data_IF_108450504749
#
_entry.id   IF_108450504749
#
_cell.length_a   1.000
_cell.length_b   1.000
_cell.length_c   1.000
_cell.angle_alpha   90.00
_cell.angle_beta   90.00
_cell.angle_gamma   90.00
#
_symmetry.space_group_name_H-M   'P 1'
#
loop_
_entity.id
_entity.type
_entity.pdbx_description
1 polymer ?
#
# COMPACT_ATOMS: atom_id res chain seq x y z
N UNK A 1 6.15 -49.52 2.49
CA UNK A 1 6.13 -48.52 3.23
C UNK A 1 6.18 -46.96 2.31
N UNK A 2 4.89 -46.21 2.27
CA UNK A 2 5.09 -45.02 1.06
C UNK A 2 4.62 -44.00 2.37
N UNK A 3 5.90 -43.00 2.18
CA UNK A 3 5.45 -41.80 2.93
C UNK A 3 5.79 -40.62 1.79
N UNK A 4 4.67 -40.17 0.63
CA UNK A 4 4.35 -39.73 -0.13
C UNK A 4 2.98 -39.55 -0.51
N UNK A 5 1.80 -38.85 0.66
CA UNK A 5 0.67 -37.94 0.44
C UNK A 5 0.13 -37.47 1.44
N UNK A 6 0.73 -36.19 1.86
CA UNK A 6 0.54 -35.37 2.85
C UNK A 6 1.17 -34.02 2.68
N UNK A 7 0.79 -33.21 1.49
CA UNK A 7 0.83 -32.26 1.60
C UNK A 7 -0.63 -31.82 0.30
N UNK A 8 -1.44 -31.21 0.68
CA UNK A 8 -2.44 -30.97 0.03
C UNK A 8 -4.03 -30.55 0.97
N UNK A 9 -3.77 -30.25 2.47
CA UNK A 9 -4.92 -29.95 3.09
C UNK A 9 -4.93 -27.98 2.78
N UNK A 10 -5.74 -27.58 2.28
CA UNK A 10 -6.03 -26.32 2.37
C UNK A 10 -6.35 -26.10 3.44
N UNK A 11 -5.21 -25.18 4.32
CA UNK A 11 -5.31 -24.46 5.32
C UNK A 11 -5.97 -23.39 4.28
N UNK A 12 -6.78 -23.03 4.37
CA UNK A 12 -7.97 -21.76 4.05
C UNK A 12 -7.23 -20.79 4.36
N UNK A 13 -5.90 -20.50 3.19
CA UNK A 13 -5.57 -19.12 3.27
C UNK A 13 -6.27 -17.96 3.17
N UNK A 14 -6.38 -17.11 4.17
CA UNK A 14 -7.51 -16.25 4.26
C UNK A 14 -7.28 -14.82 3.28
N UNK A 15 -5.95 -15.03 2.82
CA UNK A 15 -5.95 -14.21 1.89
C UNK A 15 -6.46 -14.84 0.21
N UNK A 16 -6.59 -15.93 -0.01
CA UNK A 16 -7.66 -16.40 -0.90
C UNK A 16 -9.31 -15.11 -1.12
N UNK A 17 -9.43 -15.14 -0.06
CA UNK A 17 -10.97 -14.62 0.55
C UNK A 17 -10.31 -12.91 0.60
N UNK A 18 -9.63 -12.59 0.04
CA UNK A 18 -9.00 -11.15 0.02
C UNK A 18 -9.16 -10.57 -1.36
N UNK A 19 -9.85 -9.32 -1.53
CA UNK A 19 -9.80 -8.50 -2.60
C UNK A 19 -8.56 -7.55 -3.11
N UNK A 20 -7.91 -7.64 -3.95
CA UNK A 20 -6.70 -6.76 -4.35
C UNK A 20 -7.22 -5.57 -4.29
N UNK A 21 -6.86 -3.92 -3.99
CA UNK A 21 -7.30 -2.79 -4.19
C UNK A 21 -5.97 -1.99 -3.93
N UNK A 22 -4.68 -1.62 -5.00
CA UNK A 22 -3.38 -1.52 -5.17
C UNK A 22 -3.14 0.33 -6.19
N UNK A 23 -2.80 1.04 -5.84
CA UNK A 23 -1.80 1.62 -6.57
C UNK A 23 -0.32 0.81 -6.93
N UNK A 24 0.06 0.53 -7.88
CA UNK A 24 0.82 -0.47 -8.07
C UNK A 24 1.85 0.57 -9.02
N UNK A 25 3.09 0.89 -8.50
CA UNK A 25 4.04 1.40 -9.10
C UNK A 25 5.29 0.93 -9.44
N UNK A 26 5.35 0.38 -11.00
CA UNK A 26 6.56 -0.36 -11.51
C UNK A 26 7.98 0.12 -12.19
N UNK A 27 9.45 0.03 -11.55
CA UNK A 27 10.07 0.46 -11.94
C UNK A 27 11.09 -0.79 -12.37
N UNK A 28 10.92 -0.67 -13.80
CA UNK A 28 11.24 -1.73 -14.19
C UNK A 28 13.04 -1.13 -14.73
N UNK A 29 13.82 -2.46 -14.76
CA UNK A 29 15.18 -1.99 -15.14
C UNK A 29 14.95 -2.61 -16.50
N UNK A 30 15.55 -1.64 -18.01
CA UNK A 30 15.29 -2.29 -19.24
C UNK A 30 16.52 -2.48 -19.73
N UNK A 31 17.61 -2.77 -18.83
CA UNK A 31 18.19 -4.24 -19.19
C UNK A 31 18.07 -5.35 -19.49
N UNK A 32 16.59 -5.82 -18.47
CA UNK A 32 16.12 -6.89 -18.98
C UNK A 32 16.18 -6.79 -20.32
N UNK A 33 15.56 -8.44 -21.30
CA UNK A 33 14.94 -8.24 -22.82
C UNK A 33 13.47 -8.48 -22.36
N UNK A 34 12.83 -7.54 -23.22
CA UNK A 34 11.82 -7.74 -23.23
C UNK A 34 10.59 -9.04 -22.84
N UNK A 35 11.05 -9.67 -24.13
CA UNK A 35 10.42 -10.97 -24.75
C UNK A 35 10.57 -12.35 -22.83
N UNK A 36 11.13 -11.16 -22.09
CA UNK A 36 11.77 -12.56 -21.03
C UNK A 36 10.50 -11.61 -19.64
N UNK A 37 11.05 -10.58 -19.80
CA UNK A 37 10.50 -9.29 -18.49
C UNK A 37 8.68 -9.06 -18.58
N UNK A 38 8.37 -8.93 -20.16
CA UNK A 38 7.31 -9.21 -20.60
C UNK A 38 6.00 -10.13 -19.92
N UNK A 39 6.55 -11.28 -19.77
CA UNK A 39 5.36 -12.69 -19.00
C UNK A 39 5.39 -12.27 -17.48
N UNK A 40 6.37 -12.02 -17.19
CA UNK A 40 6.69 -11.60 -15.61
C UNK A 40 5.98 -10.43 -14.98
N UNK A 41 5.91 -9.25 -15.70
CA UNK A 41 4.66 -8.00 -15.72
C UNK A 41 3.38 -8.58 -15.94
N UNK A 42 3.19 -9.09 -16.90
CA UNK A 42 2.33 -9.84 -17.12
C UNK A 42 1.47 -10.43 -16.15
N UNK A 43 2.42 -11.09 -15.36
CA UNK A 43 1.46 -12.60 -14.73
C UNK A 43 1.44 -11.83 -13.36
N UNK A 44 1.69 -11.04 -12.84
CA UNK A 44 1.55 -9.59 -11.79
C UNK A 44 0.01 -8.60 -11.73
N UNK A 45 0.61 -8.33 -13.02
CA UNK A 45 -0.41 -6.87 -13.50
C UNK A 45 -1.82 -7.66 -14.01
N UNK A 46 -2.13 -8.74 -14.66
CA UNK A 46 -3.39 -9.93 -14.83
C UNK A 46 -4.10 -10.07 -13.18
N UNK A 47 -3.12 -10.67 -12.54
CA UNK A 47 -3.69 -11.11 -11.12
C UNK A 47 -4.37 -9.73 -10.32
N UNK A 48 -3.92 -8.18 -10.59
CA UNK A 48 -4.32 -6.96 -10.17
C UNK A 48 -5.73 -6.54 -10.48
N UNK A 49 -6.71 -6.07 -9.55
CA UNK A 49 -8.33 -6.34 -10.02
C UNK A 49 -7.86 -4.33 -10.73
N UNK A 50 -6.94 -4.61 -11.68
CA UNK A 50 -6.90 -3.04 -12.59
C UNK A 50 -7.78 -2.91 -13.22
N UNK A 51 -8.77 -1.47 -12.79
CA UNK A 51 -10.18 -0.97 -13.31
C UNK A 51 -10.17 0.53 -12.61
N UNK A 52 -11.37 1.34 -13.09
CA UNK A 52 -11.06 2.59 -12.52
C UNK A 52 -11.70 3.01 -10.81
N UNK A 53 -12.31 1.77 -10.74
CA UNK A 53 -12.92 1.60 -8.66
C UNK A 53 -11.78 0.62 -8.23
N UNK A 54 -10.94 -0.15 -8.82
CA UNK A 54 -10.37 -0.77 -8.40
C UNK A 54 -8.51 -0.52 -8.60
N UNK A 55 -7.95 -1.30 -8.36
CA UNK A 55 -6.32 -1.04 -8.66
C UNK A 55 -6.29 -0.48 -9.79
N UNK A 56 -4.43 0.44 -9.80
CA UNK A 56 -4.44 1.12 -10.68
C UNK A 56 -2.62 0.57 -10.93
N UNK A 57 -2.50 0.57 -12.09
CA UNK A 57 -0.59 0.49 -12.56
C UNK A 57 0.15 1.54 -13.30
N UNK A 58 1.29 2.07 -13.20
CA UNK A 58 2.05 2.80 -13.66
C UNK A 58 3.55 1.68 -14.01
N UNK A 59 4.05 1.89 -14.76
CA UNK A 59 5.55 1.44 -15.28
C UNK A 59 6.67 2.74 -15.99
N UNK A 60 7.69 2.78 -14.78
CA UNK A 60 8.41 3.41 -15.32
C UNK A 60 10.14 2.84 -15.67
N UNK A 61 10.88 3.51 -15.96
CA UNK A 61 12.07 2.68 -15.86
C UNK A 61 13.03 2.88 -14.42
N UNK A 62 13.86 2.06 -14.11
CA UNK A 62 14.47 2.03 -12.52
C UNK A 62 15.73 2.70 -13.44
N UNK A 63 16.26 3.34 -14.06
CA UNK A 63 17.65 3.95 -14.44
C UNK A 63 17.14 5.25 -14.21
N UNK A 64 15.86 6.20 -14.83
CA UNK A 64 15.90 7.71 -14.81
C UNK A 64 14.83 7.84 -14.57
N UNK A 65 13.74 6.76 -13.88
CA UNK A 65 12.37 7.31 -13.48
C UNK A 65 11.49 7.93 -14.88
N UNK A 66 11.71 7.61 -15.62
CA UNK A 66 10.92 8.16 -16.76
C UNK A 66 9.54 6.99 -17.30
N UNK A 67 8.70 7.53 -17.95
CA UNK A 67 7.52 6.95 -17.99
C UNK A 67 7.39 5.71 -19.11
N UNK A 68 7.01 4.53 -19.09
CA UNK A 68 7.12 3.30 -20.08
C UNK A 68 5.58 3.49 -20.40
N UNK A 69 4.38 3.06 -19.33
CA UNK A 69 3.14 3.19 -19.56
C UNK A 69 2.55 4.20 -18.18
N UNK A 70 1.37 4.99 -18.58
CA UNK A 70 1.15 5.90 -17.72
C UNK A 70 0.32 5.39 -16.93
N UNK A 71 -0.23 6.26 -15.63
CA UNK A 71 -0.90 5.70 -14.93
C UNK A 71 -2.19 4.55 -15.72
N UNK A 72 -2.24 3.92 -16.02
CA UNK A 72 -3.96 2.80 -16.27
C UNK A 72 -4.96 2.26 -15.42
N UNK A 73 -5.59 2.42 -15.45
CA UNK A 73 -7.27 1.58 -15.13
C UNK A 73 -7.46 0.54 -16.22
N UNK A 74 -6.74 -0.09 -16.67
CA UNK A 74 -7.20 -1.09 -17.53
C UNK A 74 -5.85 -1.62 -18.50
N UNK A 75 -6.21 -3.01 -18.42
CA UNK A 75 -4.98 -3.83 -18.58
C UNK A 75 -4.90 -4.13 -20.11
N UNK A 76 -5.74 -2.91 -21.27
CA UNK A 76 -5.44 -3.39 -22.43
C UNK A 76 -5.00 -2.05 -22.41
N UNK A 77 -5.18 -1.45 -21.99
CA UNK A 77 -4.14 0.38 -22.09
C UNK A 77 -2.92 0.32 -21.27
N UNK A 78 -2.86 -0.18 -20.47
CA UNK A 78 -1.36 -0.73 -20.17
C UNK A 78 -0.71 -1.22 -20.91
N UNK A 79 -0.61 -2.56 -21.84
CA UNK A 79 0.19 -3.32 -22.41
C UNK A 79 -0.07 -2.67 -24.63
N UNK A 80 -1.47 -1.72 -24.78
CA UNK A 80 -0.72 -1.13 -25.67
C UNK A 80 0.26 0.04 -25.37
N UNK A 81 0.51 0.60 -24.18
CA UNK A 81 1.70 1.99 -23.95
C UNK A 81 2.99 0.94 -23.80
N UNK A 82 3.36 -0.44 -23.18
CA UNK A 82 4.33 -0.71 -22.78
C UNK A 82 4.06 -2.08 -23.88
N UNK A 83 5.18 -2.03 -25.12
CA UNK A 83 5.18 -2.50 -26.00
C UNK A 83 6.78 -2.69 -26.14
N UNK A 84 7.26 -3.66 -27.17
CA UNK A 84 8.67 -4.12 -27.68
C UNK A 84 9.20 -2.49 -27.72
N UNK A 85 8.41 -1.71 -28.57
CA UNK A 85 9.08 -0.58 -29.62
C UNK A 85 9.14 0.30 -28.36
N UNK A 86 9.09 0.08 -27.26
CA UNK A 86 8.31 1.26 -25.99
C UNK A 86 9.40 1.10 -25.02
N UNK A 87 9.42 -0.59 -24.89
CA UNK A 87 10.71 -0.93 -23.65
C UNK A 87 11.85 -0.77 -24.46
N UNK A 88 12.14 -0.97 -25.77
CA UNK A 88 13.47 -0.69 -26.57
C UNK A 88 14.03 0.74 -26.59
N UNK A 89 13.34 1.33 -26.58
CA UNK A 89 13.48 2.79 -27.34
C UNK A 89 13.60 3.58 -25.34
N UNK A 90 13.58 2.85 -24.41
CA UNK A 90 13.79 3.40 -23.44
C UNK A 90 15.00 4.24 -23.14
N UNK A 91 15.03 5.41 -22.46
CA UNK A 91 16.06 6.64 -22.62
C UNK A 91 17.81 6.09 -21.82
N UNK A 92 17.92 4.56 -21.03
CA UNK A 92 18.72 4.13 -20.73
C UNK A 92 18.79 2.98 -19.83
N UNK A 93 19.17 1.47 -20.11
CA UNK A 93 19.49 0.30 -19.03
C UNK A 93 20.06 0.81 -17.98
N UNK A 94 19.47 0.14 -17.01
CA UNK A 94 20.32 0.41 -15.64
C UNK A 94 19.34 0.58 -14.56
N UNK A 95 19.93 0.53 -13.50
CA UNK A 95 19.24 0.48 -12.18
C UNK A 95 19.58 1.92 -11.08
N UNK A 96 18.99 2.56 -10.79
CA UNK A 96 18.98 3.51 -9.76
C UNK A 96 18.62 3.69 -8.59
N UNK A 97 18.98 3.14 -7.64
CA UNK A 97 17.52 3.24 -6.24
C UNK A 97 17.80 4.80 -5.94
N UNK A 98 18.67 5.85 -5.59
CA UNK A 98 18.32 6.97 -5.89
C UNK A 98 17.04 7.56 -6.85
N UNK A 99 17.39 7.79 -7.86
CA UNK A 99 16.25 8.27 -8.52
C UNK A 99 14.90 7.18 -8.40
N UNK A 100 14.99 6.17 -7.81
CA UNK A 100 13.47 5.91 -8.02
C UNK A 100 12.66 5.88 -6.61
N UNK A 101 13.70 6.37 -5.34
CA UNK A 101 13.51 7.28 -4.15
C UNK A 101 12.73 8.46 -3.95
N UNK A 102 13.18 8.84 -4.93
CA UNK A 102 12.65 10.68 -5.26
C UNK A 102 11.92 10.45 -6.32
N UNK A 103 11.78 9.18 -7.56
CA UNK A 103 10.35 9.68 -7.81
C UNK A 103 9.35 8.99 -7.02
N UNK A 104 9.59 8.05 -6.39
CA UNK A 104 8.64 7.01 -5.36
C UNK A 104 7.79 8.22 -4.38
N UNK A 105 8.44 9.42 -4.13
CA UNK A 105 7.99 10.31 -3.08
C UNK A 105 7.45 11.35 -3.77
N UNK A 106 7.46 11.62 -4.71
CA UNK A 106 6.93 12.80 -6.22
C UNK A 106 5.70 12.05 -6.50
N UNK A 107 5.37 10.81 -6.59
CA UNK A 107 4.36 9.96 -7.21
C UNK A 107 3.70 10.08 -5.93
N UNK A 108 3.96 9.36 -4.46
CA UNK A 108 2.94 9.71 -3.18
C UNK A 108 2.43 10.92 -3.22
N UNK A 109 3.63 12.01 -3.29
CA UNK A 109 2.83 12.94 -2.58
C UNK A 109 1.69 13.46 -3.58
N UNK A 110 1.71 13.42 -5.30
CA UNK A 110 1.07 13.89 -6.16
C UNK A 110 -0.76 12.66 -6.06
N UNK A 111 0.08 11.82 -5.20
CA UNK A 111 -1.35 10.81 -5.23
C UNK A 111 -2.62 11.44 -3.66
N UNK A 112 -0.82 11.72 -3.02
CA UNK A 112 -2.48 12.09 -1.54
C UNK A 112 -3.02 13.82 -1.55
N UNK A 113 -1.93 14.30 -2.69
CA UNK A 113 -2.81 15.24 -3.11
C UNK A 113 -3.91 15.66 -3.96
N UNK A 114 -3.84 14.49 -4.58
CA UNK A 114 -5.37 13.91 -6.13
C UNK A 114 -6.56 14.17 -4.56
N UNK A 115 -6.12 12.81 -3.87
CA UNK A 115 -7.01 12.10 -2.33
C UNK A 115 -7.40 13.30 -1.61
N UNK A 116 -6.55 14.19 -1.20
CA UNK A 116 -6.70 15.11 -0.51
C UNK A 116 -8.14 15.79 -1.38
N UNK A 117 -7.65 16.52 -2.63
CA UNK A 117 -8.46 17.55 -2.93
C UNK A 117 -9.62 16.74 -3.57
N UNK A 118 -10.16 15.59 -3.44
CA UNK A 118 -11.07 14.13 -3.65
C UNK A 118 -11.68 14.62 -2.29
N UNK A 119 -11.04 15.05 -1.28
CA UNK A 119 -11.90 14.16 -0.16
C UNK A 119 -11.86 12.69 0.11
N UNK A 120 -11.12 11.80 -0.36
CA UNK A 120 -10.79 10.53 -0.43
C UNK A 120 -10.17 10.56 0.97
N UNK A 121 -10.54 8.51 1.21
CA UNK A 121 -9.83 8.08 2.49
C UNK A 121 -8.22 7.44 1.73
N UNK A 122 -8.48 7.66 0.73
CA UNK A 122 -7.00 6.62 0.23
C UNK A 122 -6.79 4.82 0.35
N UNK A 123 -8.01 4.42 0.09
CA UNK A 123 -8.03 2.87 0.21
C UNK A 123 -7.54 1.84 -0.41
N UNK A 124 -6.70 2.07 -1.14
CA UNK A 124 -5.85 1.60 -2.18
C UNK A 124 -4.30 1.55 -0.92
N UNK A 125 -3.60 0.03 -1.22
CA UNK A 125 -2.63 0.22 -0.82
C UNK A 125 -1.57 0.65 -1.65
N UNK A 126 -0.28 0.93 -1.53
CA UNK A 126 0.77 1.99 -1.85
C UNK A 126 2.01 0.81 -1.92
N UNK A 127 2.29 0.69 -3.47
CA UNK A 127 3.55 -0.53 -3.47
C UNK A 127 4.11 0.13 -5.08
N UNK A 128 5.36 0.00 -4.75
CA UNK A 128 6.40 0.34 -5.30
C UNK A 128 7.21 -1.38 -5.68
N UNK A 129 7.01 -1.42 -6.88
CA UNK A 129 7.67 -2.92 -7.01
C UNK A 129 9.32 -2.86 -7.87
N UNK A 130 10.07 -2.99 -7.65
CA UNK A 130 11.61 -2.86 -8.06
C UNK A 130 11.71 -3.76 -8.66
N UNK A 131 11.49 -4.03 -10.20
CA UNK A 131 11.90 -4.94 -11.29
C UNK A 131 13.62 -4.85 -11.39
N UNK A 132 15.25 -5.18 -10.87
CA UNK A 132 16.22 -5.16 -11.50
C UNK A 132 16.32 -5.70 -12.14
N UNK A 133 17.83 -5.63 -13.31
CA UNK A 133 18.02 -6.67 -13.83
C UNK A 133 18.83 -7.79 -13.45
N UNK A 134 19.23 -8.71 -14.27
CA UNK A 134 20.05 -9.72 -12.83
C UNK A 134 21.48 -8.97 -12.06
N UNK A 135 21.83 -7.98 -12.89
CA UNK A 135 23.69 -7.39 -13.24
C UNK A 135 23.30 -5.73 -12.45
N UNK A 136 22.17 -5.89 -11.64
CA UNK A 136 21.28 -4.14 -11.17
C UNK A 136 22.32 -3.86 -9.93
N UNK A 137 22.79 -3.31 -9.43
CA UNK A 137 23.17 -3.38 -8.16
C UNK A 137 23.29 -1.32 -7.23
N UNK A 138 23.12 -0.86 -6.33
CA UNK A 138 23.18 -0.26 -5.82
C UNK A 138 24.72 0.87 -5.73
N UNK A 139 24.57 1.65 -6.25
CA UNK A 139 26.40 2.17 -6.04
C UNK A 139 26.90 2.43 -4.75
N UNK A 140 27.88 2.11 -4.42
CA UNK A 140 28.83 1.79 -3.14
C UNK A 140 28.42 3.25 -2.96
N UNK A 141 28.52 4.58 -3.75
CA UNK A 141 28.49 5.96 -3.20
C UNK A 141 27.08 6.26 -2.68
N UNK A 142 26.23 5.27 -3.37
CA UNK A 142 25.02 6.03 -2.92
C UNK A 142 24.28 5.19 -1.92
N UNK A 143 25.16 4.20 -0.93
CA UNK A 143 24.50 3.33 -0.16
C UNK A 143 23.79 4.35 0.97
N UNK A 144 24.99 4.98 1.63
CA UNK A 144 24.80 5.62 2.87
C UNK A 144 23.33 6.69 2.79
N UNK A 145 22.92 7.47 1.37
CA UNK A 145 22.05 8.17 1.07
C UNK A 145 20.83 7.42 0.77
N UNK A 146 20.62 6.37 0.27
CA UNK A 146 19.47 5.36 0.30
C UNK A 146 19.60 4.82 1.42
N UNK A 147 20.24 4.57 2.51
CA UNK A 147 19.78 3.73 3.43
C UNK A 147 19.00 5.05 4.02
N UNK A 148 19.68 6.03 4.61
CA UNK A 148 18.82 7.33 5.62
C UNK A 148 17.53 7.86 4.85
N UNK A 149 17.56 8.06 3.17
CA UNK A 149 16.44 7.95 2.29
C UNK A 149 14.99 6.87 2.81
N UNK A 150 15.24 5.64 2.58
CA UNK A 150 14.59 4.99 2.75
C UNK A 150 13.78 4.71 4.67
N UNK A 151 14.48 4.99 5.39
CA UNK A 151 14.78 5.15 6.92
C UNK A 151 13.13 6.45 6.96
N UNK A 152 13.71 7.65 6.41
CA UNK A 152 13.18 8.83 6.33
C UNK A 152 11.46 8.74 5.75
N UNK A 153 11.39 7.90 4.30
CA UNK A 153 10.36 7.33 3.61
C UNK A 153 9.53 6.83 4.49
N UNK A 154 10.21 5.59 5.03
CA UNK A 154 8.88 4.40 6.37
C UNK A 154 8.77 5.33 7.62
N UNK A 155 9.30 6.34 7.74
CA UNK A 155 8.59 7.55 9.10
C UNK A 155 7.59 8.35 8.44
N UNK A 156 7.75 8.86 7.45
CA UNK A 156 7.38 10.21 7.10
C UNK A 156 5.91 9.63 6.19
N UNK A 157 6.20 8.49 5.72
CA UNK A 157 5.31 7.52 4.53
C UNK A 157 5.10 6.25 4.77
N UNK A 158 4.77 5.99 5.76
CA UNK A 158 4.44 4.61 6.32
C UNK A 158 3.29 3.59 5.70
N UNK A 159 2.73 3.93 4.77
CA UNK A 159 2.05 3.49 3.72
C UNK A 159 2.36 3.26 2.79
N UNK A 160 3.85 3.36 2.02
CA UNK A 160 4.65 3.22 1.07
C UNK A 160 4.87 1.68 0.90
N UNK A 161 5.54 0.80 0.10
CA UNK A 161 6.01 -0.24 0.45
C UNK A 161 6.71 -0.93 -0.89
N UNK A 162 8.16 -1.39 -0.37
CA UNK A 162 9.15 -1.45 -1.32
C UNK A 162 9.05 -2.83 -1.60
N UNK A 163 9.05 -3.46 -2.81
CA UNK A 163 9.08 -5.16 -2.84
C UNK A 163 10.04 -4.92 -4.05
N UNK A 164 10.74 -5.87 -3.92
CA UNK A 164 12.11 -5.96 -5.09
C UNK A 164 11.77 -7.87 -5.56
N UNK A 165 11.64 -7.37 -6.79
CA UNK A 165 11.39 -8.47 -7.77
C UNK A 165 12.48 -8.66 -8.84
N UNK A 166 13.45 -9.55 -8.48
CA UNK A 166 15.03 -9.09 -8.87
C UNK A 166 15.63 -10.37 -10.05
N UNK A 167 16.09 -10.47 -10.76
CA UNK A 167 17.14 -11.72 -10.85
C UNK A 167 18.41 -11.53 -10.19
N UNK A 168 18.94 -12.74 -10.73
CA UNK A 168 20.40 -12.68 -9.61
C UNK A 168 20.22 -13.09 -8.59
N UNK A 169 21.46 -12.55 -7.84
CA UNK A 169 21.44 -12.65 -6.17
C UNK A 169 20.80 -11.54 -5.41
N UNK A 170 20.03 -12.60 -5.01
CA UNK A 170 19.12 -11.42 -3.82
C UNK A 170 19.51 -10.34 -2.79
N UNK A 171 20.89 -11.51 -2.29
CA UNK A 171 21.36 -10.29 -1.37
C UNK A 171 22.13 -8.99 -1.32
N UNK A 172 22.36 -8.36 -2.41
CA UNK A 172 22.81 -6.99 -2.58
C UNK A 172 21.57 -6.18 -2.05
N UNK A 173 20.48 -6.66 -2.29
CA UNK A 173 19.18 -5.80 -2.11
C UNK A 173 18.63 -5.79 -0.36
N UNK A 174 19.42 -6.80 0.30
CA UNK A 174 19.17 -7.06 2.02
C UNK A 174 19.28 -5.89 2.74
N UNK A 175 20.21 -5.06 2.21
CA UNK A 175 19.60 -3.49 3.26
C UNK A 175 18.79 -2.81 2.73
N UNK A 176 18.03 -2.91 1.54
CA UNK A 176 17.60 -1.76 0.98
C UNK A 176 15.86 -2.33 1.64
N UNK A 177 15.51 -3.07 1.77
CA UNK A 177 14.19 -3.99 2.44
C UNK A 177 13.90 -3.61 3.71
N UNK A 178 12.62 -3.44 4.14
CA UNK A 178 12.06 -3.80 5.60
C UNK A 178 12.18 -5.58 6.35
N UNK A 179 11.93 -6.07 5.41
CA UNK A 179 11.92 -7.89 5.87
C UNK A 179 11.92 -8.79 4.63
N UNK A 180 13.49 -8.72 4.56
CA UNK A 180 14.27 -9.77 3.64
C UNK A 180 13.73 -11.09 2.99
N UNK A 181 12.25 -11.72 3.45
CA UNK A 181 11.73 -12.38 3.82
C UNK A 181 10.52 -12.52 3.21
N UNK A 182 9.87 -11.33 3.19
CA UNK A 182 8.50 -10.93 2.82
C UNK A 182 8.77 -9.68 1.58
N UNK A 183 9.63 -8.76 1.39
CA UNK A 183 10.05 -7.99 0.12
C UNK A 183 11.06 -8.32 -0.70
N UNK A 184 11.89 -9.39 -0.36
CA UNK A 184 12.49 -9.74 -2.03
C UNK A 184 12.27 -11.03 -2.10
N UNK A 185 12.07 -10.86 -3.63
CA UNK A 185 11.58 -12.44 -4.29
C UNK A 185 12.69 -12.31 -5.60
N UNK A 186 13.21 -13.78 -6.12
CA UNK A 186 13.44 -14.62 -6.94
C UNK A 186 12.94 -14.25 -8.39
N UNK A 187 13.20 -13.57 -9.55
CA UNK A 187 12.63 -13.65 -10.76
C UNK A 187 13.75 -14.14 -11.67
N UNK A 188 13.12 -15.50 -11.82
CA UNK A 188 14.08 -16.52 -12.28
C UNK A 188 13.29 -17.00 -13.69
N UNK A 189 13.91 -16.58 -14.64
CA UNK A 189 13.69 -17.14 -16.07
C UNK A 189 14.05 -18.27 -16.67
N UNK A 190 14.62 -19.30 -15.78
CA UNK A 190 14.82 -20.70 -15.91
C UNK A 190 13.60 -21.51 -15.23
N UNK A 191 12.64 -20.83 -14.38
CA UNK A 191 11.84 -21.10 -13.82
C UNK A 191 10.40 -21.01 -14.64
N UNK A 192 9.29 -21.37 -13.98
CA UNK A 192 7.85 -21.33 -14.52
C UNK A 192 7.59 -19.93 -13.93
N UNK A 193 6.98 -18.98 -14.76
CA UNK A 193 6.69 -17.66 -14.06
C UNK A 193 5.61 -17.73 -13.01
N UNK A 194 4.66 -18.54 -12.91
CA UNK A 194 3.96 -18.52 -11.60
C UNK A 194 4.82 -18.64 -10.62
N UNK A 195 5.94 -19.88 -10.51
CA UNK A 195 6.45 -20.01 -9.06
C UNK A 195 7.39 -18.52 -9.32
N UNK A 196 7.70 -18.01 -10.08
CA UNK A 196 8.64 -16.81 -9.60
C UNK A 196 7.95 -15.57 -9.42
N UNK A 197 6.29 -15.39 -9.52
CA UNK A 197 5.44 -14.10 -9.49
C UNK A 197 4.30 -14.43 -8.71
N UNK A 198 4.23 -15.93 -8.25
CA UNK A 198 3.50 -16.03 -7.28
C UNK A 198 3.34 -15.74 -5.79
N UNK A 199 4.42 -15.20 -5.27
CA UNK A 199 4.97 -15.27 -4.46
C UNK A 199 5.18 -13.55 -3.63
N UNK A 200 5.33 -12.83 -5.40
CA UNK A 200 5.53 -11.46 -4.95
C UNK A 200 3.39 -11.23 -5.35
N UNK A 201 2.54 -11.56 -5.65
CA UNK A 201 1.05 -11.36 -6.17
C UNK A 201 0.82 -11.70 -4.62
N UNK A 202 0.65 -12.53 -3.96
CA UNK A 202 0.54 -12.87 -2.42
C UNK A 202 1.03 -11.80 -1.84
N UNK A 203 2.11 -11.47 -1.98
CA UNK A 203 2.79 -10.01 -1.05
C UNK A 203 2.17 -8.85 -1.09
N UNK A 204 1.74 -8.58 -2.18
CA UNK A 204 0.86 -7.54 -2.53
C UNK A 204 -0.83 -7.63 -2.04
N UNK A 205 -1.08 -8.72 -2.16
CA UNK A 205 -2.40 -9.19 -1.93
C UNK A 205 -2.21 -8.83 -0.25
N UNK A 206 -1.51 -9.47 0.70
CA UNK A 206 -1.28 -9.64 2.12
C UNK A 206 -0.90 -7.99 2.22
N UNK A 207 -1.06 -6.83 1.50
CA UNK A 207 -0.62 -5.81 2.18
C UNK A 207 -1.93 -5.14 2.41
N UNK A 208 -2.06 -4.55 3.56
CA UNK A 208 -3.43 -3.87 3.87
C UNK A 208 -3.87 -2.64 3.07
N UNK A 209 -4.86 -1.98 3.10
CA UNK A 209 -5.70 -1.45 2.59
C UNK A 209 -5.26 0.40 3.27
N UNK A 210 -5.03 1.01 3.10
CA UNK A 210 -4.16 2.20 4.11
C UNK A 210 -5.94 3.06 4.14
N UNK A 211 -6.05 3.77 4.97
CA UNK A 211 -7.20 4.85 5.87
C UNK A 211 -6.41 5.71 5.95
N UNK A 212 -6.21 6.83 5.32
CA UNK A 212 -5.45 7.91 5.50
C UNK A 212 -6.91 9.44 5.40
N UNK A 213 -6.07 10.17 6.32
CA UNK A 213 -6.92 11.76 6.11
C UNK A 213 -6.76 12.68 5.00
N UNK A 214 -7.30 13.22 3.95
CA UNK A 214 -7.32 14.09 2.76
C UNK A 214 -7.11 15.04 3.54
N UNK A 215 -5.95 15.57 3.47
CA UNK A 215 -5.24 16.62 3.85
C UNK A 215 -5.50 17.99 3.10
N UNK A 216 -6.71 18.44 3.38
CA UNK A 216 -7.09 19.56 2.54
C UNK A 216 -6.32 20.61 3.35
N UNK A 217 -5.70 21.73 2.59
CA UNK A 217 -5.40 22.72 3.13
C UNK A 217 -5.97 23.86 2.65
N UNK A 218 -7.28 23.67 3.51
CA UNK A 218 -8.19 24.96 3.57
C UNK A 218 -7.56 26.17 4.40
N UNK A 219 -7.36 27.32 3.72
CA UNK A 219 -6.83 28.22 4.13
C UNK A 219 -8.08 29.10 5.53
N UNK A 220 -9.26 28.61 5.26
CA UNK A 220 -10.39 29.09 6.53
C UNK A 220 -11.10 27.85 6.88
N UNK A 221 -11.19 27.92 8.38
CA UNK A 221 -12.57 27.07 9.14
C UNK A 221 -12.93 25.47 8.71
N UNK A 222 -11.96 24.89 9.10
CA UNK A 222 -12.48 23.72 10.16
C UNK A 222 -11.45 22.28 10.08
N UNK A 223 -11.05 22.23 11.71
CA UNK A 223 -9.95 21.39 11.72
C UNK A 223 -11.07 19.83 11.86
N UNK A 224 -12.57 20.03 11.52
CA UNK A 224 -13.11 18.63 11.92
C UNK A 224 -14.08 18.26 10.75
N UNK A 225 -13.41 17.18 10.32
CA UNK A 225 -13.84 16.43 8.86
C UNK A 225 -14.37 15.48 9.21
N UNK A 226 -15.75 14.62 9.24
CA UNK A 226 -16.21 13.27 8.79
C UNK A 226 -15.92 12.83 7.49
N UNK A 227 -15.63 11.92 7.22
CA UNK A 227 -15.12 11.30 5.74
C UNK A 227 -15.94 10.37 5.95
N UNK A 228 -16.75 9.73 4.88
CA UNK A 228 -17.48 8.42 4.85
C UNK A 228 -17.50 7.61 3.52
N UNK A 229 -17.25 6.12 3.09
CA UNK A 229 -16.93 5.47 2.24
C UNK A 229 -17.47 4.21 1.87
N UNK A 230 -18.42 4.43 0.83
CA UNK A 230 -19.26 2.92 0.50
C UNK A 230 -18.35 2.49 0.46
N UNK A 231 -18.15 0.63 0.86
CA UNK A 231 -17.31 -0.07 0.42
C UNK A 231 -18.00 -1.63 0.23
N UNK A 232 -17.36 -2.64 -0.64
CA UNK A 232 -18.14 -3.51 -1.18
C UNK A 232 -16.91 -4.66 -1.26
N UNK A 233 -18.20 -5.99 -0.58
CA UNK A 233 -17.36 -7.10 -0.46
C UNK A 233 -18.34 -7.89 -0.57
N UNK A 234 -17.92 -9.53 -1.17
CA UNK A 234 -18.71 -10.54 -1.28
C UNK A 234 -18.94 -11.15 0.02
N UNK A 235 -19.85 -12.14 -0.35
CA UNK A 235 -19.98 -12.91 1.25
C UNK A 235 -18.70 -14.05 1.56
N UNK A 236 -18.65 -13.97 2.35
CA UNK A 236 -17.34 -14.94 3.47
C UNK A 236 -15.77 -14.04 3.19
N UNK A 237 -16.02 -12.96 1.75
CA UNK A 237 -14.50 -12.30 2.10
C UNK A 237 -14.15 -10.87 3.19
N UNK A 238 -13.12 -11.11 3.02
CA UNK A 238 -12.46 -10.30 4.10
C UNK A 238 -12.02 -9.05 3.18
N UNK A 239 -11.74 -7.83 3.87
CA UNK A 239 -10.85 -6.53 3.38
C UNK A 239 -10.01 -5.93 5.02
N UNK A 240 -8.77 -5.97 4.51
CA UNK A 240 -8.00 -5.52 5.55
C UNK A 240 -7.36 -4.37 5.25
N UNK A 241 -7.78 -3.34 6.24
CA UNK A 241 -6.86 -1.60 6.49
C UNK A 241 -6.01 -1.49 7.50
N UNK A 242 -5.21 -0.35 7.44
CA UNK A 242 -4.35 -0.32 8.05
C UNK A 242 -4.27 1.69 8.34
N UNK A 243 -4.24 1.99 9.83
CA UNK A 243 -4.22 3.41 9.79
C UNK A 243 -2.97 3.78 10.05
N UNK A 244 -1.87 4.63 9.67
CA UNK A 244 -0.65 4.72 10.10
C UNK A 244 -0.58 5.86 11.37
N UNK A 245 0.00 5.34 12.57
CA UNK A 245 0.31 6.35 13.58
C UNK A 245 0.18 7.72 13.16
N UNK A 246 0.80 8.04 11.89
CA UNK A 246 0.87 9.72 11.33
C UNK A 246 -0.67 9.86 11.61
N UNK A 247 -1.54 9.30 11.05
CA UNK A 247 -3.07 9.87 11.00
C UNK A 247 -4.09 10.03 12.82
N UNK A 248 -3.39 10.11 13.71
CA UNK A 248 -3.35 9.80 15.26
C UNK A 248 -2.81 9.58 16.33
N UNK A 249 -1.53 10.44 15.79
CA UNK A 249 -0.41 10.44 16.99
C UNK A 249 -0.68 11.90 17.93
N UNK A 250 -0.90 13.15 17.08
CA UNK A 250 -1.40 14.28 18.23
C UNK A 250 -2.41 13.80 19.00
N UNK A 251 -2.64 14.62 19.80
CA UNK A 251 -3.61 14.61 21.04
C UNK A 251 -5.07 15.23 20.00
N UNK A 252 -6.09 15.15 20.38
CA UNK A 252 -7.13 15.59 19.12
C UNK A 252 -8.53 14.93 20.15
N UNK A 253 -9.71 15.41 19.59
CA UNK A 253 -10.99 14.89 20.64
C UNK A 253 -11.71 14.33 19.02
N UNK A 254 -12.48 13.96 20.01
CA UNK A 254 -13.42 12.84 19.08
C UNK A 254 -13.20 11.98 17.11
N UNK A 255 -11.89 11.56 17.72
CA UNK A 255 -11.01 10.77 16.34
C UNK A 255 -11.23 9.34 16.90
N UNK A 256 -12.29 8.83 15.59
CA UNK A 256 -12.87 7.82 15.38
C UNK A 256 -12.55 6.96 14.07
N UNK A 257 -12.81 5.62 13.91
CA UNK A 257 -13.10 4.68 12.84
C UNK A 257 -14.54 4.18 13.22
N UNK A 258 -15.42 4.35 12.26
CA UNK A 258 -17.34 3.63 12.76
C UNK A 258 -16.59 2.80 11.61
N UNK A 259 -17.50 1.80 11.37
CA UNK A 259 -18.33 0.62 10.12
C UNK A 259 -19.41 0.48 11.05
N UNK A 260 -20.59 0.85 9.87
CA UNK A 260 -21.94 1.05 10.12
C UNK A 260 -22.19 -0.37 8.57
N UNK A 261 -22.82 -1.41 8.53
CA UNK A 261 -23.48 -2.25 7.70
C UNK A 261 -24.78 -1.11 7.04
N UNK A 262 -24.56 -1.76 5.61
CA UNK A 262 -25.74 -0.92 4.86
C UNK A 262 -26.71 -2.34 4.40
N UNK A 263 -25.88 -3.29 3.71
CA UNK A 263 -26.54 -4.58 3.51
C UNK A 263 -27.23 -5.14 4.83
N UNK A 264 -28.18 -6.27 5.00
CA UNK A 264 -28.98 -6.84 6.02
C UNK A 264 -27.85 -8.22 6.59
N UNK A 265 -27.04 -8.19 5.65
CA UNK A 265 -25.73 -9.15 6.32
C UNK A 265 -25.11 -8.64 7.63
N UNK A 266 -25.01 -9.84 8.65
CA UNK A 266 -23.93 -9.26 9.24
C UNK A 266 -22.33 -9.30 8.78
N UNK A 267 -21.59 -8.52 9.99
CA UNK A 267 -20.39 -8.16 9.61
C UNK A 267 -19.61 -8.44 10.19
N UNK A 268 -18.39 -9.03 10.38
CA UNK A 268 -16.90 -8.83 11.91
C UNK A 268 -16.15 -8.60 11.30
N UNK A 269 -16.07 -7.71 12.81
CA UNK A 269 -14.93 -6.40 12.39
C UNK A 269 -14.05 -7.08 13.32
N UNK A 270 -12.55 -6.97 12.85
CA UNK A 270 -11.33 -6.78 14.13
C UNK A 270 -10.41 -6.46 14.19
N UNK A 271 -10.00 -5.46 15.18
CA UNK A 271 -8.65 -4.78 15.49
C UNK A 271 -8.02 -5.22 15.74
N UNK A 272 -6.60 -4.64 15.80
CA UNK A 272 -5.37 -5.29 16.25
C UNK A 272 -4.49 -3.92 16.12
N UNK A 273 -3.38 -3.91 17.40
CA UNK A 273 -1.99 -2.98 16.95
C UNK A 273 -0.70 -3.43 16.94
N UNK A 274 -0.96 -4.94 16.94
CA UNK A 274 0.37 -5.59 15.91
C UNK A 274 0.00 -6.93 15.44
N UNK A 275 -1.04 -7.54 15.55
CA UNK A 275 -1.12 -8.53 14.12
C UNK A 275 -1.76 -7.64 12.83
N UNK A 276 -0.94 -7.48 12.02
CA UNK A 276 -1.19 -6.89 10.72
C UNK A 276 -2.56 -7.29 9.58
N UNK A 277 -2.99 -8.82 10.09
CA UNK A 277 -4.04 -9.22 9.49
C UNK A 277 -5.07 -9.66 10.70
N UNK A 278 -5.74 -8.99 11.17
CA UNK A 278 -6.66 -9.33 12.41
C UNK A 278 -7.98 -10.19 11.71
N UNK A 279 -8.29 -11.05 12.17
CA UNK A 279 -9.24 -11.83 11.68
C UNK A 279 -10.05 -13.00 12.89
N UNK A 280 -11.10 -13.16 12.80
CA UNK A 280 -11.86 -14.13 13.55
C UNK A 280 -11.56 -15.69 12.97
N UNK A 281 -10.96 -16.20 13.62
CA UNK A 281 -10.27 -17.89 13.38
C UNK A 281 -11.60 -18.57 13.76
N UNK A 282 -12.76 -19.07 13.28
CA UNK A 282 -13.64 -19.77 13.59
C UNK A 282 -13.06 -21.03 14.48
N UNK A 283 -11.62 -21.81 13.98
CA UNK A 283 -10.79 -22.77 14.72
C UNK A 283 -10.49 -22.47 15.95
N UNK A 284 -9.66 -21.36 16.17
CA UNK A 284 -9.39 -20.99 17.65
C UNK A 284 -10.11 -21.05 18.81
N UNK A 285 -10.51 -21.90 19.57
CA UNK A 285 -11.18 -21.70 20.67
C UNK A 285 -11.00 -21.01 21.88
N UNK A 286 -9.42 -20.30 21.77
CA UNK A 286 -8.85 -19.18 22.63
C UNK A 286 -8.98 -17.91 22.06
N UNK A 287 -9.19 -17.10 22.99
CA UNK A 287 -9.55 -15.24 22.73
C UNK A 287 -8.01 -14.75 22.43
N UNK A 288 -7.47 -14.39 21.50
CA UNK A 288 -6.32 -13.98 21.16
C UNK A 288 -6.34 -12.82 21.36
N UNK A 289 -5.25 -12.74 23.15
CA UNK A 289 -5.02 -11.35 23.44
C UNK A 289 -4.44 -10.37 22.34
N UNK A 290 -3.81 -10.72 21.10
CA UNK A 290 -3.50 -9.86 19.75
C UNK A 290 -4.79 -9.05 19.24
N UNK A 291 -5.98 -9.40 19.28
CA UNK A 291 -7.18 -9.15 18.74
C UNK A 291 -8.32 -8.64 18.96
N UNK A 292 -9.14 -7.76 19.06
CA UNK A 292 -10.47 -7.86 19.58
C UNK A 292 -11.63 -7.65 18.04
N UNK A 293 -12.27 -8.84 18.35
CA UNK A 293 -13.34 -9.12 17.52
C UNK A 293 -14.77 -8.91 17.42
N UNK A 294 -15.55 -8.16 16.97
CA UNK A 294 -17.19 -7.67 17.23
C UNK A 294 -17.95 -7.98 15.78
N UNK A 295 -18.89 -8.50 16.12
CA UNK A 295 -20.02 -8.93 14.65
C UNK A 295 -20.97 -7.42 14.94
N UNK A 296 -21.34 -6.80 13.92
CA UNK A 296 -22.01 -6.02 13.69
C UNK A 296 -23.51 -6.31 12.37
N UNK A 297 -25.00 -6.22 12.70
CA UNK A 297 -25.78 -6.47 11.89
C UNK A 297 -26.19 -5.32 11.41
N UNK A 298 -26.94 -4.52 12.37
CA UNK A 298 -27.75 -3.21 12.16
C UNK A 298 -27.26 -2.25 13.46
N UNK A 299 -25.55 -2.62 13.67
CA UNK A 299 -25.28 -1.44 14.99
C UNK A 299 -23.92 -0.90 14.26
N UNK A 300 -23.32 0.14 14.92
CA UNK A 300 -22.67 0.61 14.45
C UNK A 300 -21.54 0.12 15.00
N UNK A 301 -20.35 -0.34 14.43
CA UNK A 301 -19.39 -0.54 15.17
C UNK A 301 -18.53 0.91 15.40
N UNK A 302 -17.70 1.29 16.51
CA UNK A 302 -16.62 2.07 16.68
C UNK A 302 -15.77 2.06 17.44
N UNK A 303 -14.80 2.29 17.13
CA UNK A 303 -13.25 2.37 17.67
C UNK A 303 -12.76 3.88 17.56
N UNK A 304 -12.14 4.07 18.86
CA UNK A 304 -11.72 5.64 19.37
C UNK A 304 -10.60 5.64 19.54
N UNK A 305 -10.07 6.03 18.74
CA UNK A 305 -8.50 6.93 18.36
C UNK A 305 -7.57 7.86 18.55
N UNK A 306 -8.64 8.64 19.96
CA UNK A 306 -8.20 10.00 20.64
C UNK A 306 -6.84 9.98 21.27
N UNK A 307 -6.58 9.05 21.93
CA UNK A 307 -5.31 8.89 23.25
C UNK A 307 -4.37 7.78 23.26
N UNK A 308 -4.48 6.78 21.54
CA UNK A 308 -4.26 5.71 21.61
C UNK A 308 -2.28 5.89 21.34
N UNK A 309 -1.81 6.94 21.41
CA UNK A 309 -0.46 7.48 21.23
C UNK A 309 -0.22 7.98 22.32
N UNK A 310 -0.67 8.21 23.51
CA UNK A 310 -0.26 9.17 24.76
C UNK A 310 1.12 8.95 25.42
N UNK A 311 1.31 7.46 24.89
CA UNK A 311 2.59 7.05 26.04
C UNK A 311 4.01 6.92 25.30
N UNK A 312 3.59 7.11 24.02
CA UNK A 312 4.66 7.31 22.89
C UNK A 312 5.25 8.44 23.14
N UNK A 313 6.61 8.75 22.81
CA UNK A 313 7.30 9.99 22.99
C UNK A 313 7.81 10.30 21.36
N UNK A 314 7.64 9.23 20.55
CA UNK A 314 7.68 9.77 19.36
C UNK A 314 7.20 8.86 18.60
N UNK A 315 7.08 9.68 17.01
CA UNK A 315 5.81 9.21 16.00
C UNK A 315 6.02 7.74 15.56
N UNK A 316 7.33 7.76 15.65
CA UNK A 316 7.63 6.05 15.07
C UNK A 316 7.15 4.76 15.73
N UNK A 317 7.00 5.30 17.15
CA UNK A 317 7.23 4.32 18.07
C UNK A 317 5.81 3.39 18.16
N UNK A 318 4.76 4.26 18.14
CA UNK A 318 3.66 4.52 18.35
C UNK A 318 3.11 3.38 16.62
N UNK A 319 2.87 2.23 17.41
CA UNK A 319 1.89 1.54 16.56
C UNK A 319 1.40 1.64 15.57
N UNK A 320 0.78 1.09 14.17
CA UNK A 320 -0.71 1.91 13.97
C UNK A 320 -1.93 0.89 13.80
N UNK A 321 -2.88 1.42 13.64
CA UNK A 321 -3.65 0.35 14.18
C UNK A 321 -3.91 -0.63 12.66
N UNK A 322 -4.73 -1.86 13.09
CA UNK A 322 -4.89 -2.60 11.88
C UNK A 322 -6.59 -2.74 12.02
N UNK A 323 -7.45 -2.88 10.82
CA UNK A 323 -8.68 -3.25 10.62
C UNK A 323 -8.83 -3.95 10.29
N UNK A 324 -9.63 -4.99 10.15
CA UNK A 324 -10.25 -5.75 9.26
C UNK A 324 -11.87 -6.14 8.80
N UNK A 325 -12.44 -6.13 7.71
CA UNK A 325 -14.03 -5.89 7.85
C UNK A 325 -14.34 -7.04 7.10
N UNK A 326 -14.80 -8.52 7.71
CA UNK A 326 -15.58 -9.30 6.99
C UNK A 326 -17.08 -9.77 6.75
N UNK A 327 -17.09 -10.16 6.23
CA UNK A 327 -18.87 -10.72 5.32
C UNK A 327 -18.92 -11.60 5.85
N UNK A 328 -20.00 -12.12 6.64
CA UNK A 328 -20.39 -13.37 6.59
C UNK A 328 -20.71 -14.07 5.58
N UNK A 329 -20.52 -15.22 5.48
CA UNK A 329 -20.14 -16.58 4.01
C UNK A 329 -21.83 -16.10 3.55
N UNK A 330 -23.09 -16.46 4.28
CA UNK A 330 -24.54 -16.59 4.22
C UNK A 330 -25.04 -15.26 4.01
N UNK A 331 -25.65 -15.27 3.07
CA UNK A 331 -27.14 -14.52 3.34
C UNK A 331 -27.99 -14.66 1.88
N UNK A 332 -29.46 -13.83 1.99
CA UNK A 332 -30.24 -14.49 0.79
C UNK A 332 -29.65 -13.13 -0.42
N UNK A 333 -30.19 -14.01 -1.40
CA UNK A 333 -29.80 -13.24 -2.52
C UNK A 333 -30.41 -11.76 -2.90
N UNK A 334 -31.61 -11.98 -2.17
CA UNK A 334 -32.49 -10.56 -2.06
C UNK A 334 -31.96 -9.24 -1.35
N UNK A 335 -30.66 -10.00 -0.32
CA UNK A 335 -29.66 -9.15 0.70
C UNK A 335 -28.44 -8.27 0.19
N UNK A 336 -28.17 -9.07 -0.90
CA UNK A 336 -27.06 -8.67 -1.56
C UNK A 336 -26.77 -8.36 -3.21
N UNK A 337 -27.63 -7.30 -3.35
CA UNK A 337 -27.84 -6.78 -4.42
C UNK A 337 -26.86 -5.72 -4.69
N UNK A 338 -25.94 -5.35 -5.60
CA UNK A 338 -25.36 -4.25 -5.96
C UNK A 338 -25.62 -3.80 -7.73
N UNK A 339 -25.90 -2.18 -7.64
CA UNK A 339 -26.20 -2.23 -8.96
C UNK A 339 -24.89 -0.86 -9.27
N UNK A 340 -24.34 -0.31 -8.31
CA UNK A 340 -23.46 0.59 -8.38
C UNK A 340 -22.03 0.16 -9.29
N UNK A 341 -21.45 1.24 -9.94
CA UNK A 341 -20.48 0.64 -10.89
C UNK A 341 -19.49 0.46 -10.44
N UNK A 342 -18.55 0.57 -9.10
CA UNK A 342 -18.29 0.26 -7.91
C UNK A 342 -17.65 -1.21 -7.90
N UNK A 343 -18.75 -2.11 -8.24
CA UNK A 343 -18.65 -3.40 -7.50
C UNK A 343 -18.02 -4.47 -8.64
N UNK A 344 -17.58 -5.25 -7.94
CA UNK A 344 -16.97 -6.07 -8.98
C UNK A 344 -17.85 -6.82 -9.37
N UNK A 345 -18.75 -7.31 -9.01
CA UNK A 345 -20.27 -8.47 -9.23
C UNK A 345 -21.59 -8.04 -8.91
N UNK A 346 -22.28 -8.25 -9.28
CA UNK A 346 -24.16 -8.10 -8.93
C UNK A 346 -24.84 -8.42 -7.56
N UNK A 347 -23.65 -9.56 -6.85
CA UNK A 347 -23.73 -9.79 -5.49
C UNK A 347 -22.45 -9.39 -4.75
N UNK A 348 -22.73 -8.50 -3.47
CA UNK A 348 -21.86 -7.88 -3.23
C UNK A 348 -22.85 -6.73 -1.74
N UNK A 349 -21.93 -7.36 -0.77
CA UNK A 349 -22.64 -6.49 0.55
C UNK A 349 -22.11 -5.25 0.55
N UNK A 350 -22.22 -4.42 0.89
CA UNK A 350 -22.27 -3.46 1.40
C UNK A 350 -22.17 -2.70 2.69
N UNK A 351 -20.76 -2.04 2.84
CA UNK A 351 -20.92 -1.26 4.39
C UNK A 351 -20.56 0.08 3.94
N UNK A 352 -20.68 1.17 5.03
CA UNK A 352 -19.99 2.06 5.18
C UNK A 352 -18.80 2.24 6.29
N UNK A 353 -17.51 2.61 5.72
CA UNK A 353 -16.64 3.00 6.57
C UNK A 353 -16.16 4.70 6.54
N UNK A 354 -16.38 5.10 7.82
CA UNK A 354 -16.32 6.58 8.62
C UNK A 354 -15.44 6.77 9.25
N UNK A 355 -14.46 8.10 9.05
CA UNK A 355 -13.33 8.18 9.85
C UNK A 355 -13.75 9.75 9.95
N UNK A 356 -13.14 10.19 11.44
CA UNK A 356 -13.50 11.48 11.78
C UNK A 356 -12.42 12.14 13.07
N UNK A 357 -11.54 13.26 11.95
CA UNK A 357 -10.56 13.95 13.08
C UNK A 357 -9.06 13.16 13.07
N UNK A 358 -9.25 12.37 11.52
CA UNK A 358 -7.81 12.10 11.70
C UNK A 358 -6.81 12.82 11.32
N UNK A 359 -5.85 12.61 11.72
CA UNK A 359 -4.70 13.49 11.82
C UNK A 359 -4.33 14.50 10.64
N UNK A 360 -3.51 15.07 9.74
CA UNK A 360 -3.05 15.72 9.19
C UNK A 360 -1.86 16.18 9.18
N UNK A 361 -0.91 16.36 10.45
CA UNK A 361 0.13 17.35 10.95
C UNK A 361 1.37 17.09 9.99
N UNK A 362 1.29 16.02 9.42
CA UNK A 362 3.04 15.44 8.71
C UNK A 362 3.03 15.15 7.34
N UNK A 363 1.87 15.16 6.59
CA UNK A 363 1.47 14.90 4.63
C UNK A 363 2.21 15.57 4.22
N UNK A 364 3.25 16.85 4.73
CA UNK A 364 3.49 17.16 3.61
C UNK A 364 4.22 18.92 3.54
N UNK A 365 4.80 19.81 4.98
CA UNK A 365 5.23 20.96 5.15
C UNK A 365 6.29 21.09 5.87
N UNK A 366 7.43 19.94 5.95
CA UNK A 366 8.24 20.66 6.72
C UNK A 366 9.45 20.31 6.15
N UNK A 367 9.69 19.83 5.26
CA UNK A 367 11.20 19.78 4.15
C UNK A 367 11.60 21.27 3.71
N UNK A 368 10.58 22.47 3.50
CA UNK A 368 11.52 23.58 2.60
C UNK A 368 11.58 24.70 3.41
N UNK A 369 10.98 24.56 5.08
CA UNK A 369 11.45 25.88 5.83
C UNK A 369 12.86 25.91 6.37
N UNK A 370 13.53 24.47 6.50
CA UNK A 370 15.05 24.49 6.98
C UNK A 370 16.12 24.72 5.97
N UNK A 371 15.72 24.38 5.01
CA UNK A 371 17.01 24.93 3.95
C UNK A 371 16.61 26.21 3.61
N UNK A 372 15.93 27.10 3.43
CA UNK A 372 15.84 28.47 3.59
C UNK A 372 16.69 28.99 4.98
N UNK A 373 16.43 28.52 5.99
CA UNK A 373 17.00 28.94 7.20
C UNK A 373 18.62 28.41 7.31
N UNK A 374 18.73 27.57 6.91
CA UNK A 374 20.61 26.93 6.42
C UNK A 374 21.07 28.24 5.76
N UNK A 375 20.43 28.57 4.25
CA UNK A 375 20.78 29.53 2.98
C UNK A 375 21.18 30.61 4.12
N UNK A 376 20.18 30.97 4.79
CA UNK A 376 20.32 32.95 5.64
C UNK A 376 20.88 32.60 6.79
N UNK A 377 21.67 31.75 7.27
CA UNK A 377 22.68 31.78 7.93
C UNK A 377 24.05 31.53 7.48
N UNK A 378 24.44 30.71 6.27
CA UNK A 378 25.32 30.81 5.95
C UNK A 378 25.91 32.32 4.85
N UNK A 379 24.85 32.48 4.57
CA UNK A 379 25.14 34.29 3.74
C UNK A 379 25.18 35.18 4.76
N UNK A 380 24.78 35.07 6.10
CA UNK A 380 24.88 35.76 7.53
C UNK A 380 26.31 35.95 7.59
N UNK A 381 26.62 34.82 8.24
CA UNK A 381 28.58 34.55 8.22
C UNK A 381 29.61 34.71 7.88
N UNK A 382 28.94 34.45 5.80
CA UNK A 382 29.74 35.32 5.01
C UNK A 382 29.86 36.63 4.90
N UNK A 383 29.04 37.42 5.32
CA UNK A 383 29.10 38.65 5.39
C UNK A 383 29.74 39.45 6.68
N UNK A 384 29.92 38.35 7.96
CA UNK A 384 30.81 38.86 9.25
C UNK A 384 32.49 39.04 8.44
N UNK A 385 32.58 37.79 7.54
CA UNK A 385 33.56 37.50 7.76
C UNK A 385 34.49 38.50 6.19
N UNK A 386 33.71 38.87 5.99
CA UNK A 386 34.36 40.18 4.59
C UNK A 386 34.30 41.37 5.32
N UNK A 387 34.17 41.59 6.87
CA UNK A 387 34.00 43.18 7.72
C UNK A 387 35.50 42.78 8.50
#
# INVERSE_FOLDING_TARGET
MDRRLDCLKPSEDIFTRTSILTDLYIFLDTAWSYRIVENYVNYVVQRMNIRPYGSSVTLLTASGASLLANQSYSIIDFFKQWNFETHSQAAKPGFSLPTILSKATELTHGLFEIESKRNSLGLRSLIVLLMPSPLAYVNEHDFDYCQRYLDFLYRTKPDINFIYYSGGVLVRFKSYVKDPRTDLFLLDPERDVEVSSLPVVQRIKNEPRRITSPCSMHLNGSRHHQQQVKQYLPLGFVNFYKIAANNFFTPGYMRYIKIKALSSTAFVICTSRRNSWPYRNTISSSPSTEQECLQISNNVFSYDLTDLCLSYQIKHECPPLFLSVQAQAFADSSQIMCEERECLSLQQTQFLLITNNLDCSNQGQQLLKSIELILVITFLNIKNLYK
#
